data_IF_386024100077
#
_entry.id   IF_386024100077
#
_cell.length_a   1.000
_cell.length_b   1.000
_cell.length_c   1.000
_cell.angle_alpha   90.00
_cell.angle_beta   90.00
_cell.angle_gamma   90.00
#
_symmetry.space_group_name_H-M   'P 1'
#
loop_
_entity.id
_entity.type
_entity.pdbx_description
1 polymer ?
#
# COMPACT_ATOMS: atom_id res chain seq x y z
N UNK A 1 -50.25 -3.83 -4.79
CA UNK A 1 -48.57 -3.91 -5.35
C UNK A 1 -47.65 -2.82 -4.44
N UNK A 2 -47.51 -3.00 -3.29
CA UNK A 2 -46.87 -2.50 -2.04
C UNK A 2 -46.47 -3.39 -1.58
N UNK A 3 -46.55 -4.61 -1.28
CA UNK A 3 -45.77 -5.41 -0.49
C UNK A 3 -44.09 -6.12 -0.77
N UNK A 4 -43.98 -5.89 -2.16
CA UNK A 4 -42.60 -5.90 -2.42
C UNK A 4 -41.27 -5.12 -2.55
N UNK A 5 -41.82 -3.69 -1.43
CA UNK A 5 -40.63 -2.96 -1.36
C UNK A 5 -39.81 -2.72 0.13
N UNK A 6 -40.53 -3.51 0.99
CA UNK A 6 -40.42 -3.37 2.68
C UNK A 6 -39.71 -4.31 2.90
N UNK A 7 -39.40 -5.75 2.76
CA UNK A 7 -38.88 -7.14 4.20
C UNK A 7 -37.62 -7.50 3.13
N UNK A 8 -37.75 -7.37 1.83
CA UNK A 8 -36.48 -8.29 1.77
C UNK A 8 -35.20 -7.79 1.06
N UNK A 9 -34.46 -6.88 2.51
CA UNK A 9 -33.09 -6.96 2.34
C UNK A 9 -32.07 -8.45 2.66
N UNK A 10 -32.39 -9.45 1.46
CA UNK A 10 -30.96 -10.35 1.75
C UNK A 10 -29.83 -9.60 2.42
N UNK A 11 -29.86 -10.09 3.43
CA UNK A 11 -28.56 -10.57 3.90
C UNK A 11 -27.32 -10.36 3.02
N UNK A 12 -26.41 -9.83 2.39
CA UNK A 12 -25.22 -8.83 1.67
C UNK A 12 -24.57 -10.94 1.03
N UNK A 13 -24.50 -11.55 1.99
CA UNK A 13 -23.99 -12.94 2.27
C UNK A 13 -24.77 -14.09 1.42
N UNK A 14 -26.24 -13.91 1.32
CA UNK A 14 -27.33 -14.51 0.99
C UNK A 14 -27.38 -14.36 -0.06
N UNK A 15 -27.41 -12.83 -0.47
CA UNK A 15 -27.84 -12.38 -2.09
C UNK A 15 -26.12 -12.44 -2.89
N UNK A 16 -24.78 -12.81 -2.25
CA UNK A 16 -23.63 -13.19 -3.05
C UNK A 16 -23.96 -14.96 -3.42
N UNK A 17 -24.41 -15.51 -2.47
CA UNK A 17 -24.74 -17.16 -2.63
C UNK A 17 -25.35 -17.79 -3.56
N UNK A 18 -26.48 -16.10 -3.38
CA UNK A 18 -27.42 -16.38 -4.86
C UNK A 18 -27.41 -16.26 -6.21
N UNK A 19 -26.27 -15.32 -6.46
CA UNK A 19 -25.53 -14.26 -7.63
C UNK A 19 -24.83 -16.26 -8.05
N UNK A 20 -23.79 -16.87 -7.21
CA UNK A 20 -23.14 -17.84 -7.80
C UNK A 20 -23.96 -18.56 -7.88
N UNK A 21 -24.74 -19.47 -7.22
CA UNK A 21 -25.95 -20.74 -7.11
C UNK A 21 -26.80 -20.01 -8.57
N UNK A 22 -26.81 -18.95 -9.39
CA UNK A 22 -27.31 -18.37 -10.39
C UNK A 22 -26.13 -18.76 -11.54
N UNK A 23 -24.95 -18.75 -11.60
CA UNK A 23 -23.68 -18.90 -12.03
C UNK A 23 -23.58 -17.35 -12.81
N UNK A 24 -23.33 -16.17 -12.19
CA UNK A 24 -22.74 -14.79 -12.12
C UNK A 24 -20.98 -15.25 -12.04
N UNK A 25 -20.44 -14.54 -12.83
CA UNK A 25 -19.23 -14.72 -12.65
C UNK A 25 -19.06 -13.40 -11.10
N UNK A 26 -17.85 -13.66 -10.96
CA UNK A 26 -17.31 -12.93 -9.73
C UNK A 26 -17.24 -11.57 -9.89
N UNK A 27 -17.09 -10.64 -10.74
CA UNK A 27 -16.72 -9.25 -10.70
C UNK A 27 -18.32 -8.60 -11.30
N UNK A 28 -19.19 -9.54 -11.76
CA UNK A 28 -20.85 -9.09 -12.27
C UNK A 28 -21.18 -9.16 -11.03
N UNK A 29 -21.40 -10.18 -10.24
CA UNK A 29 -21.75 -10.35 -8.68
C UNK A 29 -21.08 -9.01 -7.60
N UNK A 30 -19.97 -9.14 -7.81
CA UNK A 30 -19.60 -7.88 -6.85
C UNK A 30 -20.09 -6.38 -7.19
N UNK A 31 -20.23 -6.30 -9.14
CA UNK A 31 -20.79 -5.21 -9.30
C UNK A 31 -22.47 -5.08 -8.84
N UNK A 32 -22.84 -6.10 -8.65
CA UNK A 32 -23.85 -5.77 -8.61
C UNK A 32 -24.57 -5.66 -6.98
N UNK A 33 -23.66 -6.20 -6.16
CA UNK A 33 -23.74 -6.01 -4.76
C UNK A 33 -23.60 -4.64 -4.62
N UNK A 34 -22.53 -3.77 -5.22
CA UNK A 34 -22.20 -2.89 -5.21
C UNK A 34 -23.41 -1.51 -5.56
N UNK A 35 -23.55 -1.91 -6.66
CA UNK A 35 -24.94 -1.22 -7.73
C UNK A 35 -26.24 -1.75 -6.53
N UNK A 36 -26.32 -2.03 -5.71
CA UNK A 36 -27.73 -2.41 -4.56
C UNK A 36 -27.46 -1.28 -3.32
N UNK A 37 -26.08 -0.85 -3.12
CA UNK A 37 -25.34 -0.23 -2.33
C UNK A 37 -24.62 -0.62 -1.09
N UNK A 38 -24.42 -1.81 -0.94
CA UNK A 38 -23.53 -2.54 0.41
C UNK A 38 -21.94 -2.04 0.42
N UNK A 39 -21.38 -1.52 1.53
CA UNK A 39 -20.70 -1.29 1.73
C UNK A 39 -19.54 -2.19 1.51
N UNK A 40 -17.94 -1.87 1.77
CA UNK A 40 -16.77 -2.62 1.09
C UNK A 40 -16.97 -4.07 2.29
N UNK A 41 -16.64 -3.70 3.31
CA UNK A 41 -16.48 -4.70 4.31
C UNK A 41 -17.58 -5.62 4.20
N UNK A 42 -18.46 -5.10 4.00
CA UNK A 42 -20.28 -5.90 3.83
C UNK A 42 -19.86 -7.36 3.12
N UNK A 43 -19.58 -6.33 1.41
CA UNK A 43 -18.90 -7.14 0.19
C UNK A 43 -18.12 -8.00 0.14
N UNK A 44 -17.49 -7.32 0.31
CA UNK A 44 -15.69 -8.24 0.77
C UNK A 44 -16.20 -9.57 1.56
N UNK A 45 -16.61 -9.35 2.67
CA UNK A 45 -16.84 -10.50 3.93
C UNK A 45 -17.75 -11.71 2.75
N UNK A 46 -18.62 -10.79 1.92
CA UNK A 46 -19.64 -11.63 1.41
C UNK A 46 -19.16 -12.43 0.16
N UNK A 47 -18.01 -11.83 -0.66
CA UNK A 47 -17.02 -12.35 -1.84
C UNK A 47 -16.04 -13.41 -1.12
N UNK A 48 -15.41 -13.40 -0.11
CA UNK A 48 -14.72 -13.85 0.15
C UNK A 48 -15.36 -15.46 0.76
N UNK A 49 -16.71 -15.34 1.64
CA UNK A 49 -17.35 -16.41 1.57
C UNK A 49 -18.16 -17.31 0.76
N UNK A 50 -18.77 -16.70 0.32
CA UNK A 50 -19.30 -17.41 -1.17
C UNK A 50 -18.87 -18.07 -2.16
N UNK A 51 -17.58 -17.34 -2.21
CA UNK A 51 -16.86 -17.95 -3.58
C UNK A 51 -15.80 -18.27 -3.26
N UNK A 52 -15.26 -18.08 -2.10
CA UNK A 52 -14.13 -19.30 -1.47
C UNK A 52 -12.62 -18.46 -1.92
N UNK A 53 -12.56 -17.41 -2.36
CA UNK A 53 -11.57 -17.14 -3.37
C UNK A 53 -10.74 -16.87 -2.33
N UNK A 54 -9.52 -16.98 -3.30
CA UNK A 54 -8.09 -16.21 -2.67
C UNK A 54 -7.92 -14.81 -2.60
N UNK A 55 -6.95 -14.06 -1.96
CA UNK A 55 -6.79 -12.67 -1.54
C UNK A 55 -6.84 -12.11 -2.75
N UNK A 56 -6.26 -12.88 -3.93
CA UNK A 56 -6.12 -12.09 -5.39
C UNK A 56 -7.28 -12.08 -5.83
N UNK A 57 -7.72 -13.20 -5.53
CA UNK A 57 -9.52 -13.41 -6.76
C UNK A 57 -10.68 -12.28 -6.18
N UNK A 58 -10.42 -12.07 -4.39
CA UNK A 58 -11.56 -11.27 -4.18
C UNK A 58 -10.98 -9.77 -3.98
N UNK A 59 -9.81 -9.83 -4.14
CA UNK A 59 -9.33 -8.07 -4.67
C UNK A 59 -9.71 -7.88 -5.97
N UNK A 60 -9.58 -8.49 -6.80
CA UNK A 60 -9.46 -8.62 -8.37
C UNK A 60 -11.35 -7.97 -8.75
N UNK A 61 -12.05 -8.90 -7.76
CA UNK A 61 -13.40 -9.03 -7.61
C UNK A 61 -13.75 -6.94 -7.59
N UNK A 62 -13.70 -7.27 -6.15
CA UNK A 62 -13.60 -6.06 -5.57
C UNK A 62 -13.17 -4.40 -6.59
N UNK A 63 -11.96 -4.78 -6.94
CA UNK A 63 -11.22 -3.29 -7.93
C UNK A 63 -12.67 -3.44 -9.21
N UNK A 64 -12.75 -4.60 -9.61
CA UNK A 64 -13.46 -4.98 -11.13
C UNK A 64 -14.82 -4.40 -11.03
N UNK A 65 -16.11 -4.18 -9.40
CA UNK A 65 -17.00 -4.00 -9.25
C UNK A 65 -16.62 -2.58 -9.35
N UNK A 66 -15.59 -1.95 -9.01
CA UNK A 66 -15.33 -0.45 -8.72
C UNK A 66 -15.00 0.35 -7.64
N UNK A 67 -14.88 -0.91 -6.32
CA UNK A 67 -14.49 -0.32 -5.21
C UNK A 67 -12.88 0.44 -5.15
N UNK A 68 -12.81 1.37 -4.41
CA UNK A 68 -11.49 1.97 -4.04
C UNK A 68 -10.66 1.02 -3.97
N UNK A 69 -9.31 0.75 -4.40
CA UNK A 69 -8.29 -0.06 -4.34
C UNK A 69 -7.72 -0.05 -3.25
N UNK A 70 -7.44 0.98 -2.61
CA UNK A 70 -6.86 1.23 -1.43
C UNK A 70 -8.23 0.34 -0.32
N UNK A 71 -9.29 0.90 -0.24
CA UNK A 71 -9.96 0.18 0.69
C UNK A 71 -10.17 -1.62 0.64
N UNK A 72 -10.30 -1.73 -0.28
CA UNK A 72 -10.21 -3.20 -0.70
C UNK A 72 -9.26 -3.50 -0.26
N UNK A 73 -7.71 -2.98 -0.57
CA UNK A 73 -6.68 -3.74 -0.13
C UNK A 73 -5.90 -3.86 1.18
N UNK A 74 -6.82 -2.85 1.71
CA UNK A 74 -6.88 -2.78 3.79
C UNK A 74 -7.57 -4.16 3.51
N UNK A 75 -8.58 -4.06 3.36
CA UNK A 75 -9.57 -5.19 3.42
C UNK A 75 -8.96 -6.22 3.73
N UNK A 76 -8.39 -6.86 2.25
CA UNK A 76 -7.59 -8.03 2.07
C UNK A 76 -6.49 -8.16 2.88
N UNK A 77 -5.66 -7.18 3.82
CA UNK A 77 -4.50 -7.37 3.94
C UNK A 77 -5.09 -7.86 5.69
N UNK A 78 -6.04 -7.24 6.43
CA UNK A 78 -6.93 -7.80 7.49
C UNK A 78 -7.25 -8.77 7.23
N UNK A 79 -8.43 -8.89 6.37
CA UNK A 79 -9.30 -10.19 6.17
C UNK A 79 -8.46 -11.79 5.84
N UNK A 80 -7.37 -11.62 5.14
CA UNK A 80 -6.55 -12.46 5.16
C UNK A 80 -5.37 -12.97 5.42
N UNK A 81 -4.91 -11.94 6.71
CA UNK A 81 -3.72 -11.86 7.38
C UNK A 81 -2.82 -12.03 6.91
N UNK A 82 -2.66 -10.88 5.89
CA UNK A 82 -1.22 -11.06 4.58
C UNK A 82 -0.45 -10.20 5.67
N UNK A 83 1.26 -10.65 4.90
CA UNK A 83 2.52 -10.03 5.24
C UNK A 83 2.31 -9.31 4.34
N UNK A 84 3.58 -8.10 4.17
CA UNK A 84 3.28 -7.10 3.30
C UNK A 84 4.11 -7.95 1.50
N UNK A 85 5.16 -8.80 1.62
CA UNK A 85 5.36 -9.98 0.18
C UNK A 85 3.94 -10.51 -0.22
N UNK A 86 2.91 -10.96 0.73
CA UNK A 86 2.27 -11.38 0.46
C UNK A 86 1.07 -10.84 -0.61
N UNK A 87 0.84 -9.34 0.20
CA UNK A 87 -0.07 -8.25 -0.01
C UNK A 87 0.46 -7.86 -1.28
N UNK A 88 2.27 -7.90 -1.28
CA UNK A 88 2.59 -6.99 -2.76
C UNK A 88 2.31 -8.13 -4.43
N UNK A 89 2.43 -9.61 -3.73
CA UNK A 89 2.12 -10.31 -4.50
C UNK A 89 0.52 -10.34 -5.24
N UNK A 90 -0.06 -10.81 -4.19
CA UNK A 90 -1.88 -10.32 -4.17
C UNK A 90 -2.32 -9.07 -5.35
N UNK A 91 -1.60 -7.58 -4.99
CA UNK A 91 -1.30 -6.90 -5.35
C UNK A 91 -1.12 -7.01 -6.83
N UNK A 92 -0.03 -7.70 -7.31
CA UNK A 92 0.59 -7.92 -8.53
C UNK A 92 -0.22 -8.80 -9.67
N UNK A 93 -0.88 -9.84 -8.79
CA UNK A 93 -1.51 -10.85 -9.60
C UNK A 93 -2.62 -10.02 -9.79
N UNK A 94 -3.22 -9.18 -9.09
CA UNK A 94 -4.25 -8.39 -9.93
C UNK A 94 -4.62 -7.71 -11.26
N UNK A 95 -2.66 -7.47 -10.95
CA UNK A 95 -2.58 -6.18 -12.02
C UNK A 95 -2.66 -4.70 -11.57
N UNK A 96 -2.54 -4.28 -9.99
CA UNK A 96 -3.01 -3.40 -9.20
C UNK A 96 -1.38 -2.54 -9.91
N UNK A 97 -1.70 -1.17 -10.12
CA UNK A 97 -0.80 -0.01 -10.73
C UNK A 97 -0.26 0.29 -9.53
N UNK A 98 1.30 0.43 -9.84
CA UNK A 98 1.91 1.52 -8.72
C UNK A 98 1.28 2.35 -7.97
N UNK A 99 0.56 3.52 -8.68
CA UNK A 99 -0.63 4.51 -8.51
C UNK A 99 -1.53 4.13 -7.42
N UNK A 100 -2.21 2.73 -7.34
CA UNK A 100 -3.10 2.58 -6.95
C UNK A 100 -3.07 1.84 -5.89
N UNK A 101 -1.56 1.60 -5.29
CA UNK A 101 -0.80 0.70 -3.95
C UNK A 101 -0.59 2.31 -3.21
N UNK A 102 -0.56 3.36 -3.37
CA UNK A 102 0.00 4.47 -3.12
C UNK A 102 -1.35 5.39 -2.28
N UNK A 103 -2.04 4.78 -1.54
CA UNK A 103 -3.05 5.60 -0.35
C UNK A 103 -2.63 4.84 1.02
N UNK A 104 -1.53 3.57 1.05
CA UNK A 104 -0.75 3.84 2.43
C UNK A 104 0.03 4.59 3.05
N UNK A 105 0.44 4.04 4.07
CA UNK A 105 1.91 4.79 4.96
C UNK A 105 2.68 4.43 3.59
N UNK A 106 3.77 5.24 3.39
CA UNK A 106 4.27 5.24 2.70
C UNK A 106 5.68 4.22 2.35
N UNK A 107 6.04 3.60 3.66
CA UNK A 107 6.43 2.45 3.80
C UNK A 107 6.32 1.08 3.38
N UNK A 108 5.02 1.24 3.22
CA UNK A 108 4.10 -0.11 2.94
C UNK A 108 3.74 -0.22 1.61
N UNK A 109 3.72 1.15 0.86
CA UNK A 109 3.90 1.37 -0.27
C UNK A 109 5.30 0.87 -0.99
N UNK A 110 5.70 1.64 -0.55
CA UNK A 110 7.81 1.16 -0.99
C UNK A 110 8.05 -0.31 -0.62
N UNK A 111 7.39 -0.79 0.07
CA UNK A 111 7.69 -2.26 0.46
C UNK A 111 7.25 -3.11 -0.72
N UNK A 112 6.00 -2.88 -1.16
CA UNK A 112 5.18 -3.24 -2.32
C UNK A 112 6.01 -3.46 -3.66
N UNK A 113 6.65 -1.96 -3.73
CA UNK A 113 7.40 -1.93 -4.92
C UNK A 113 8.58 -2.58 -4.55
N UNK A 114 8.82 -2.95 -3.68
CA UNK A 114 10.59 -3.64 -3.52
C UNK A 114 10.54 -5.06 -3.73
N UNK A 115 9.48 -5.66 -2.89
CA UNK A 115 9.12 -6.99 -2.96
C UNK A 115 8.60 -7.34 -3.85
N UNK A 116 7.11 -6.72 -4.22
CA UNK A 116 6.07 -7.32 -5.42
C UNK A 116 6.74 -7.10 -6.86
N UNK A 117 7.62 -5.97 -7.37
CA UNK A 117 8.10 -5.73 -8.39
C UNK A 117 9.30 -5.07 -8.33
N UNK A 118 10.47 -6.21 -7.57
CA UNK A 118 11.85 -5.53 -7.44
C UNK A 118 12.47 -4.32 -7.35
N UNK A 119 11.44 -3.20 -7.57
CA UNK A 119 11.57 -2.01 -8.10
C UNK A 119 12.75 -1.40 -6.83
N UNK A 120 14.09 -0.55 -7.71
CA UNK A 120 15.06 -0.09 -6.86
C UNK A 120 14.35 1.28 -6.51
N UNK A 121 15.73 1.46 -5.47
CA UNK A 121 14.80 2.50 -4.59
C UNK A 121 14.80 3.92 -5.07
N UNK A 122 15.70 4.21 -6.28
CA UNK A 122 15.13 5.52 -6.92
C UNK A 122 13.44 5.21 -8.07
N UNK A 123 13.76 4.21 -8.71
CA UNK A 123 12.44 3.74 -9.19
C UNK A 123 11.10 4.01 -8.26
N UNK A 124 11.05 3.56 -7.03
CA UNK A 124 10.18 3.29 -6.12
C UNK A 124 9.94 4.78 -5.43
N UNK A 125 11.20 5.60 -5.92
CA UNK A 125 10.66 7.12 -4.86
C UNK A 125 10.17 8.31 -6.10
N UNK A 126 10.67 7.98 -7.64
CA UNK A 126 10.03 8.46 -8.93
C UNK A 126 8.33 7.88 -8.83
N UNK A 127 7.82 6.67 -8.92
CA UNK A 127 7.06 6.12 -8.55
C UNK A 127 5.93 6.84 -7.61
N UNK A 128 6.57 7.32 -6.15
CA UNK A 128 5.77 7.45 -5.38
C UNK A 128 5.20 9.19 -5.68
N UNK A 129 6.42 9.34 -5.95
CA UNK A 129 6.53 11.42 -6.17
C UNK A 129 5.44 11.68 -7.35
N UNK A 130 5.52 10.87 -8.43
CA UNK A 130 4.05 10.82 -9.81
C UNK A 130 3.24 10.76 -9.31
N UNK A 131 2.66 10.17 -8.13
CA UNK A 131 1.45 10.00 -7.82
C UNK A 131 1.16 10.52 -7.12
N UNK A 132 1.67 11.85 -5.82
CA UNK A 132 1.57 12.92 -5.41
C UNK A 132 1.55 12.75 -3.92
N UNK A 133 2.54 11.77 -3.64
CA UNK A 133 3.78 11.72 -2.24
C UNK A 133 4.61 12.89 -2.12
N UNK A 134 4.38 13.49 -1.20
CA UNK A 134 5.45 14.69 -0.55
C UNK A 134 6.82 13.68 -0.22
N UNK A 135 7.47 14.59 -0.25
CA UNK A 135 8.70 14.56 0.37
C UNK A 135 9.31 13.69 1.75
N UNK A 136 8.33 14.11 2.57
CA UNK A 136 8.17 13.82 4.04
C UNK A 136 8.00 12.04 3.60
N UNK A 137 6.93 11.59 2.93
CA UNK A 137 6.35 10.47 2.89
C UNK A 137 7.42 9.62 2.27
N UNK A 138 7.55 9.93 0.99
CA UNK A 138 8.68 9.24 0.04
C UNK A 138 10.01 9.36 0.98
N UNK A 139 10.29 10.20 1.87
CA UNK A 139 11.72 10.15 2.64
C UNK A 139 11.69 8.62 3.83
N UNK A 140 10.07 8.55 4.22
CA UNK A 140 9.37 7.13 5.35
C UNK A 140 9.84 6.69 4.27
N UNK A 141 9.33 6.25 3.33
CA UNK A 141 9.29 5.28 2.08
C UNK A 141 10.59 4.62 2.36
N UNK A 142 11.69 5.04 2.23
CA UNK A 142 13.10 4.99 1.62
C UNK A 142 13.70 4.47 2.47
N UNK A 143 13.56 5.06 3.83
CA UNK A 143 14.31 4.43 5.06
C UNK A 143 13.35 2.94 5.65
N UNK A 144 12.23 3.28 6.01
CA UNK A 144 11.51 2.36 6.11
C UNK A 144 11.50 1.25 5.36
N UNK A 145 11.53 0.68 3.95
CA UNK A 145 11.29 -0.38 2.89
C UNK A 145 12.91 -0.56 2.55
N UNK A 146 13.81 0.32 2.35
CA UNK A 146 15.30 -0.09 1.62
C UNK A 146 15.85 0.65 2.65
N UNK A 147 15.88 0.71 4.25
CA UNK A 147 16.79 0.90 4.63
C UNK A 147 17.77 1.66 4.50
N UNK A 148 17.28 3.06 3.73
CA UNK A 148 18.33 4.25 2.83
C UNK A 148 18.81 5.28 4.00
N UNK A 149 20.14 5.14 3.65
CA UNK A 149 20.62 6.25 5.00
C UNK A 149 20.40 7.77 4.30
N UNK A 150 20.03 8.87 5.05
CA UNK A 150 19.84 10.43 4.86
C UNK A 150 20.47 10.74 3.78
N UNK A 151 21.15 10.83 3.59
CA UNK A 151 22.52 11.05 2.52
C UNK A 151 21.87 10.89 0.91
N UNK A 152 21.42 8.96 1.00
CA UNK A 152 21.12 8.67 -0.07
C UNK A 152 19.71 8.72 -0.07
N UNK A 153 18.81 9.11 0.48
CA UNK A 153 17.95 9.72 0.43
C UNK A 153 17.75 11.30 0.29
N UNK A 154 18.63 12.16 0.37
CA UNK A 154 18.67 13.37 -0.03
C UNK A 154 18.80 13.58 -1.47
N UNK A 155 19.90 12.48 -1.85
CA UNK A 155 20.45 12.49 -3.71
C UNK A 155 19.07 12.15 -4.09
N UNK A 156 18.52 10.65 -3.71
CA UNK A 156 17.44 10.11 -4.49
C UNK A 156 16.09 10.98 -4.82
N UNK A 157 15.54 12.26 -3.59
CA UNK A 157 14.78 13.12 -3.54
C UNK A 157 14.86 14.08 -4.65
N UNK A 158 16.45 14.38 -4.18
CA UNK A 158 16.68 15.28 -5.69
C UNK A 158 16.66 14.92 -7.24
N UNK A 159 16.78 13.77 -6.96
CA UNK A 159 17.21 13.18 -8.61
C UNK A 159 15.64 12.59 -8.67
N UNK A 160 14.89 12.55 -8.59
CA UNK A 160 13.54 12.41 -8.77
C UNK A 160 12.48 13.95 -8.62
N UNK A 161 13.30 15.13 -8.77
CA UNK A 161 13.00 16.53 -8.80
C UNK A 161 12.05 17.17 -7.31
N UNK A 162 12.15 16.55 -6.88
CA UNK A 162 11.98 17.34 -5.42
C UNK A 162 12.81 18.70 -5.51
N UNK A 163 12.07 19.92 -5.14
CA UNK A 163 13.10 20.76 -4.33
C UNK A 163 13.93 21.15 -3.76
N UNK A 164 14.98 21.45 -3.36
CA UNK A 164 15.77 21.93 -2.06
C UNK A 164 15.22 22.04 -0.98
N UNK A 165 14.04 22.77 -0.45
CA UNK A 165 13.29 23.24 0.73
C UNK A 165 12.33 21.58 0.87
N UNK A 166 11.74 20.92 0.35
CA UNK A 166 11.17 20.10 0.20
C UNK A 166 12.35 18.25 0.59
N UNK A 167 13.12 18.49 -0.19
CA UNK A 167 14.35 17.30 0.37
C UNK A 167 14.52 17.52 1.67
N UNK A 168 14.83 19.01 2.13
CA UNK A 168 15.01 19.31 3.55
C UNK A 168 14.07 18.77 4.55
N UNK A 169 13.08 18.98 4.03
CA UNK A 169 11.56 18.65 4.61
C UNK A 169 11.72 17.09 4.90
N UNK A 170 11.89 16.34 3.91
CA UNK A 170 12.15 14.73 4.05
C UNK A 170 12.82 14.69 4.69
N UNK A 171 13.96 15.35 4.45
CA UNK A 171 15.23 14.62 5.81
C UNK A 171 14.72 15.07 6.56
N UNK A 172 14.30 16.19 7.47
CA UNK A 172 13.84 16.48 8.54
C UNK A 172 12.89 15.68 9.35
N UNK A 173 12.09 15.10 8.70
CA UNK A 173 10.62 14.27 9.23
C UNK A 173 11.37 12.72 9.07
N UNK A 174 12.14 12.30 8.63
CA UNK A 174 13.40 11.09 9.06
C UNK A 174 14.56 11.48 10.17
N UNK A 175 14.19 12.07 10.89
CA UNK A 175 15.55 12.81 11.90
C UNK A 175 16.93 12.75 11.27
N UNK A 176 16.88 13.34 9.93
CA UNK A 176 18.61 13.71 9.44
C UNK A 176 18.14 15.03 8.99
N UNK A 177 19.00 15.92 10.19
CA UNK A 177 19.20 16.85 9.90
C UNK A 177 21.11 17.20 9.72
N UNK A 178 20.92 18.16 9.48
CA UNK A 178 23.08 18.51 9.04
C UNK A 178 23.47 18.36 10.12
N UNK A 179 22.85 18.42 11.29
CA UNK A 179 23.64 18.70 12.58
C UNK A 179 24.08 16.91 12.89
N UNK A 180 23.10 16.32 11.92
CA UNK A 180 23.19 14.66 12.26
C UNK A 180 24.27 14.12 11.91
N UNK A 181 24.99 14.57 10.49
CA UNK A 181 26.09 14.45 9.51
C UNK A 181 27.47 14.77 10.73
N UNK A 182 26.97 15.60 11.60
CA UNK A 182 28.27 16.45 12.29
C UNK A 182 28.60 15.52 13.54
N UNK A 183 27.10 15.01 13.99
CA UNK A 183 27.27 14.02 14.73
C UNK A 183 27.83 12.41 15.02
N UNK A 184 27.35 12.34 13.60
CA UNK A 184 28.30 10.77 13.16
C UNK A 184 29.66 10.67 12.37
N UNK A 185 29.45 11.74 11.87
CA UNK A 185 31.51 12.47 11.68
C UNK A 185 32.16 12.34 13.18
N UNK A 186 31.45 13.33 14.30
CA UNK A 186 32.57 13.13 15.42
C UNK A 186 32.51 11.82 16.06
N UNK A 187 31.16 10.52 16.16
CA UNK A 187 30.88 9.59 16.49
C UNK A 187 32.11 9.03 15.67
N UNK A 188 32.28 8.86 14.29
CA UNK A 188 32.99 8.18 13.68
C UNK A 188 34.65 8.60 14.14
N UNK A 189 35.01 9.37 14.13
CA UNK A 189 36.52 9.97 15.12
C UNK A 189 36.72 9.56 16.16
N UNK A 190 35.54 9.76 17.03
CA UNK A 190 35.03 9.22 19.07
C UNK A 190 35.78 7.58 18.34
N UNK A 191 35.52 7.26 18.17
CA UNK A 191 35.06 5.66 17.99
C UNK A 191 36.94 5.19 17.53
N UNK A 192 37.32 6.13 16.43
CA UNK A 192 38.78 6.04 15.88
C UNK A 192 40.05 6.28 16.55
N UNK A 193 39.30 7.42 17.75
CA UNK A 193 40.32 7.75 18.12
C UNK A 193 40.16 6.90 19.91
N UNK A 194 39.44 6.47 20.43
CA UNK A 194 38.86 5.46 20.84
C UNK A 194 39.96 3.76 20.95
N UNK A 195 39.60 3.95 19.58
CA UNK A 195 40.35 2.34 19.27
C UNK A 195 42.19 2.03 19.18
N UNK A 196 42.53 3.73 19.16
CA UNK A 196 43.97 3.97 18.78
C UNK A 196 44.59 4.19 20.29
N UNK A 197 43.87 4.23 21.31
CA UNK A 197 44.35 4.69 22.65
C UNK A 197 44.21 3.40 23.68
N UNK A 198 43.25 2.71 23.20
CA UNK A 198 42.36 1.07 24.07
C UNK A 198 43.38 0.16 24.12
N UNK A 199 44.55 0.39 23.57
CA UNK A 199 45.55 -1.07 23.75
C UNK A 199 46.22 -0.67 24.59
#
# INVERSE_FOLDING_TARGET
NTFLTANFRLGVNELMSTYKAAGYALNEAAGAIKGVGYALQDAGTAIKNAYGTSATATLGGLRDAGYAVKDATQFIAKSFVLNDQALAATMKGVNCTAAESLNYASTEAANALKNGYGATKDEAARLLKNVGYDSKAVSQALVGAYNAPGDEVSRILGSVGFTANEVQQGLQNIGYNAGNAIKDGANTVIKGIGGLFGR
#
